data_IF_349557881322
#
_entry.id   IF_349557881322
#
_cell.length_a   1.000
_cell.length_b   1.000
_cell.length_c   1.000
_cell.angle_alpha   90.00
_cell.angle_beta   90.00
_cell.angle_gamma   90.00
#
_symmetry.space_group_name_H-M   'P 1'
#
loop_
_entity.id
_entity.type
_entity.pdbx_description
1 polymer ?
#
# COMPACT_ATOMS: atom_id res chain seq x y z
N UNK A 1 -5.64 19.64 38.14
CA UNK A 1 -6.71 20.51 37.25
C UNK A 1 -7.75 19.91 36.58
N UNK A 2 -8.74 19.32 36.79
CA UNK A 2 -9.77 19.09 36.39
C UNK A 2 -10.24 19.17 34.79
N UNK A 3 -10.12 18.80 33.88
CA UNK A 3 -10.79 19.17 32.36
C UNK A 3 -12.00 18.59 32.68
N UNK A 4 -12.93 19.70 32.50
CA UNK A 4 -14.73 19.66 32.17
C UNK A 4 -14.40 19.37 30.77
N UNK A 5 -14.46 18.33 30.38
CA UNK A 5 -15.55 17.92 29.04
C UNK A 5 -16.44 18.51 28.65
N UNK A 6 -16.77 19.73 28.53
CA UNK A 6 -18.02 20.47 27.64
C UNK A 6 -18.54 19.80 26.64
N UNK A 7 -19.36 18.99 26.91
CA UNK A 7 -20.15 18.07 26.47
C UNK A 7 -21.25 19.32 25.53
N UNK A 8 -20.62 19.57 24.05
CA UNK A 8 -21.65 20.39 23.54
C UNK A 8 -23.14 19.52 22.91
N UNK A 9 -23.85 19.86 23.24
CA UNK A 9 -24.90 19.29 22.93
C UNK A 9 -25.36 19.28 21.45
N UNK A 10 -25.97 17.85 20.90
CA UNK A 10 -25.98 17.96 19.23
C UNK A 10 -27.33 18.51 19.36
N UNK A 11 -27.20 19.67 18.23
CA UNK A 11 -28.35 20.25 17.70
C UNK A 11 -29.11 18.95 17.54
N UNK A 12 -30.73 19.03 17.05
CA UNK A 12 -31.86 18.46 16.10
C UNK A 12 -30.62 18.20 15.01
N UNK A 13 -30.62 18.99 13.98
CA UNK A 13 -29.73 19.28 12.35
C UNK A 13 -28.58 18.49 12.57
N UNK A 14 -27.82 18.58 13.57
CA UNK A 14 -26.65 17.54 13.98
C UNK A 14 -27.19 15.86 13.87
N UNK A 15 -28.31 15.56 15.07
CA UNK A 15 -28.79 14.58 14.58
C UNK A 15 -28.96 13.82 13.55
N UNK A 16 -29.88 14.42 13.17
CA UNK A 16 -30.30 14.55 11.23
C UNK A 16 -29.56 14.21 10.27
N UNK A 17 -28.58 14.67 10.78
CA UNK A 17 -27.08 14.40 9.69
C UNK A 17 -26.61 13.50 10.32
N UNK A 18 -26.41 13.22 11.54
CA UNK A 18 -25.61 12.22 11.99
C UNK A 18 -26.31 10.71 11.36
N UNK A 19 -27.25 10.35 11.52
CA UNK A 19 -28.31 9.55 11.10
C UNK A 19 -27.92 9.42 9.67
N UNK A 20 -28.38 10.12 8.87
CA UNK A 20 -28.06 9.93 7.30
C UNK A 20 -26.79 9.57 6.96
N UNK A 21 -26.06 10.31 7.47
CA UNK A 21 -24.14 9.75 7.19
C UNK A 21 -24.19 8.59 7.81
N UNK A 22 -25.09 7.84 8.78
CA UNK A 22 -24.82 6.38 9.55
C UNK A 22 -25.72 5.01 8.58
N UNK A 23 -26.51 5.44 8.05
CA UNK A 23 -27.38 4.93 7.05
C UNK A 23 -26.60 4.98 5.54
N UNK A 24 -26.24 5.55 5.76
CA UNK A 24 -25.25 5.45 4.24
C UNK A 24 -24.22 5.04 4.27
N UNK A 25 -22.89 5.42 5.60
CA UNK A 25 -22.06 4.20 6.00
C UNK A 25 -22.54 2.68 6.18
N UNK A 26 -23.82 2.27 6.82
CA UNK A 26 -23.99 1.30 6.69
C UNK A 26 -24.36 0.50 5.49
N UNK A 27 -25.21 1.37 4.85
CA UNK A 27 -25.15 0.65 3.33
C UNK A 27 -24.46 0.38 2.77
N UNK A 28 -23.04 1.35 2.12
CA UNK A 28 -21.70 1.14 2.10
C UNK A 28 -20.85 -0.25 2.11
N UNK A 29 -21.32 -0.52 3.49
CA UNK A 29 -20.84 -1.42 4.40
C UNK A 29 -21.40 -3.36 3.99
N UNK A 30 -23.10 -2.81 3.95
CA UNK A 30 -23.33 -4.08 3.48
C UNK A 30 -22.91 -4.28 2.09
N UNK A 31 -22.72 -3.39 0.99
CA UNK A 31 -22.55 -3.74 -0.33
C UNK A 31 -21.20 -4.10 -0.86
N UNK A 32 -20.37 -3.21 0.38
CA UNK A 32 -18.91 -4.08 0.25
C UNK A 32 -18.58 -5.36 0.92
N UNK A 33 -19.53 -5.23 1.89
CA UNK A 33 -19.35 -6.76 2.82
C UNK A 33 -19.77 -7.52 2.21
N UNK A 34 -20.90 -7.36 1.31
CA UNK A 34 -21.47 -9.23 0.55
C UNK A 34 -20.42 -9.46 -0.24
N UNK A 35 -19.74 -9.06 -1.25
CA UNK A 35 -18.82 -9.87 -2.26
C UNK A 35 -17.68 -10.11 -1.36
N UNK A 36 -17.16 -9.89 -0.05
CA UNK A 36 -16.53 -10.81 0.74
C UNK A 36 -17.00 -11.88 1.46
N UNK A 37 -18.19 -11.65 2.24
CA UNK A 37 -19.10 -12.93 2.47
C UNK A 37 -19.08 -13.43 1.49
N UNK A 38 -19.56 -13.49 0.27
CA UNK A 38 -20.07 -14.39 -0.57
C UNK A 38 -18.53 -15.47 -0.89
N UNK A 39 -17.28 -14.54 -1.33
CA UNK A 39 -15.99 -15.28 -1.75
C UNK A 39 -15.74 -16.61 -0.35
N UNK A 40 -15.76 -15.91 0.93
CA UNK A 40 -15.32 -16.55 1.93
C UNK A 40 -16.43 -17.59 2.35
N UNK A 41 -17.71 -17.66 2.33
CA UNK A 41 -18.77 -18.89 1.97
C UNK A 41 -18.19 -19.51 0.76
N UNK A 42 -18.38 -19.51 -0.41
CA UNK A 42 -18.00 -19.83 -1.73
C UNK A 42 -16.92 -20.92 -1.21
N UNK A 43 -15.65 -20.24 -0.85
CA UNK A 43 -14.30 -21.17 -0.53
C UNK A 43 -14.70 -22.08 0.73
N UNK A 44 -15.44 -22.14 1.42
CA UNK A 44 -15.64 -23.64 2.17
C UNK A 44 -17.11 -24.30 1.76
N UNK A 45 -17.58 -24.06 0.56
CA UNK A 45 -18.78 -24.76 -0.12
C UNK A 45 -18.27 -25.78 -1.19
N UNK A 46 -19.01 -26.74 -1.75
CA UNK A 46 -18.91 -27.71 -2.71
C UNK A 46 -18.75 -27.17 -4.28
N UNK A 47 -17.74 -27.38 -4.73
CA UNK A 47 -17.55 -27.15 -6.15
C UNK A 47 -18.89 -26.88 -6.77
N UNK A 48 -19.93 -27.85 -7.10
CA UNK A 48 -21.22 -28.38 -7.30
C UNK A 48 -22.29 -26.72 -7.13
N UNK A 49 -22.32 -26.71 -5.54
CA UNK A 49 -23.30 -25.91 -5.22
C UNK A 49 -22.82 -23.90 -5.46
N UNK A 50 -21.36 -24.09 -5.76
CA UNK A 50 -20.81 -22.70 -6.17
C UNK A 50 -21.10 -22.55 -7.79
N UNK A 51 -20.71 -23.91 -8.68
CA UNK A 51 -21.34 -23.68 -10.10
C UNK A 51 -23.11 -23.39 -10.08
N UNK A 52 -23.54 -24.07 -9.27
CA UNK A 52 -25.20 -23.87 -9.59
C UNK A 52 -25.93 -22.78 -8.85
N UNK A 53 -25.03 -21.79 -8.49
CA UNK A 53 -25.41 -20.59 -7.78
C UNK A 53 -26.14 -20.50 -6.26
N UNK A 54 -26.27 -21.78 -6.04
CA UNK A 54 -26.73 -21.95 -4.61
C UNK A 54 -26.06 -21.67 -3.10
N UNK A 55 -25.20 -20.90 -3.04
CA UNK A 55 -24.07 -20.24 -2.16
C UNK A 55 -24.83 -18.78 -1.84
N UNK A 56 -25.07 -18.24 -1.23
CA UNK A 56 -25.46 -16.58 -1.04
C UNK A 56 -24.49 -16.27 0.05
N UNK A 57 -24.85 -16.14 1.14
CA UNK A 57 -24.14 -15.57 2.71
C UNK A 57 -23.58 -16.84 3.57
N UNK A 58 -24.47 -17.95 3.34
CA UNK A 58 -23.68 -19.42 4.34
C UNK A 58 -23.24 -20.44 3.09
N UNK A 59 -22.10 -21.08 3.68
CA UNK A 59 -21.40 -22.03 2.98
C UNK A 59 -22.45 -23.42 3.13
N UNK A 60 -22.30 -23.61 1.37
CA UNK A 60 -23.38 -25.04 1.07
C UNK A 60 -22.49 -26.20 1.01
N UNK A 61 -23.20 -27.21 1.54
CA UNK A 61 -22.33 -28.54 1.24
C UNK A 61 -20.63 -28.33 1.73
N UNK A 62 -20.74 -28.02 2.86
CA UNK A 62 -19.39 -28.02 3.22
C UNK A 62 -18.21 -28.60 3.15
N UNK A 63 -17.17 -27.87 2.23
CA UNK A 63 -16.26 -28.95 1.48
C UNK A 63 -14.96 -27.55 1.62
N UNK A 64 -14.11 -28.81 1.66
CA UNK A 64 -12.05 -27.89 1.34
C UNK A 64 -11.76 -28.49 0.14
N UNK A 65 -12.04 -28.98 -0.78
CA UNK A 65 -11.63 -29.44 -2.25
C UNK A 65 -11.15 -28.50 -2.66
N UNK A 66 -11.95 -27.23 -2.67
CA UNK A 66 -11.06 -26.26 -3.16
C UNK A 66 -9.54 -25.31 -2.74
N UNK A 67 -9.78 -25.79 -1.49
CA UNK A 67 -8.32 -25.38 -0.71
C UNK A 67 -7.22 -26.52 -1.09
N UNK A 68 -7.57 -27.80 -0.79
CA UNK A 68 -7.00 -28.65 -1.55
C UNK A 68 -6.36 -28.52 -2.64
N UNK A 69 -7.14 -28.52 -3.82
CA UNK A 69 -6.50 -28.16 -5.45
C UNK A 69 -5.52 -26.78 -4.86
N UNK A 70 -5.94 -25.73 -3.97
CA UNK A 70 -5.02 -24.63 -4.04
C UNK A 70 -3.48 -25.60 -3.87
N UNK A 71 -3.68 -25.28 -2.71
CA UNK A 71 -2.21 -26.32 -1.78
C UNK A 71 -1.78 -27.83 -3.07
N UNK A 72 -2.48 -28.28 -3.66
CA UNK A 72 -1.93 -29.22 -4.80
C UNK A 72 -0.86 -28.48 -5.95
N UNK A 73 -1.75 -27.10 -6.25
CA UNK A 73 -0.61 -26.56 -7.26
C UNK A 73 0.55 -25.62 -6.46
N UNK A 74 1.71 -26.16 -7.23
CA UNK A 74 2.97 -25.44 -6.82
C UNK A 74 3.12 -23.94 -7.08
N UNK A 75 2.63 -23.01 -8.20
CA UNK A 75 2.09 -22.17 -8.28
C UNK A 75 2.24 -20.94 -7.20
N UNK A 76 1.10 -21.60 -6.63
CA UNK A 76 0.20 -20.88 -5.56
C UNK A 76 1.57 -20.13 -4.39
N UNK A 77 2.41 -21.34 -3.81
CA UNK A 77 3.25 -21.83 -2.64
C UNK A 77 4.43 -20.89 -3.52
N UNK A 78 4.86 -21.09 -4.89
CA UNK A 78 5.59 -20.18 -5.72
C UNK A 78 5.49 -18.85 -5.68
N UNK A 79 4.63 -17.98 -5.83
CA UNK A 79 3.92 -16.93 -5.53
C UNK A 79 3.98 -16.48 -4.06
N UNK A 80 3.68 -16.59 -3.45
CA UNK A 80 3.80 -16.68 -1.98
C UNK A 80 5.01 -16.52 -1.42
N UNK A 81 6.11 -17.68 -1.62
CA UNK A 81 7.59 -16.95 -1.55
C UNK A 81 7.88 -16.12 -2.26
N UNK A 82 7.73 -15.65 -3.50
CA UNK A 82 8.63 -14.30 -4.23
C UNK A 82 8.10 -13.15 -3.43
N UNK A 83 6.80 -13.21 -2.98
CA UNK A 83 6.16 -12.24 -2.92
C UNK A 83 6.88 -11.55 -1.61
N UNK A 84 7.18 -13.03 -0.32
CA UNK A 84 8.05 -12.46 0.48
C UNK A 84 9.38 -12.12 0.34
N UNK A 85 9.68 -12.88 -0.56
CA UNK A 85 11.51 -12.43 -0.69
C UNK A 85 11.54 -11.09 -1.49
N UNK A 86 10.54 -10.27 -2.56
CA UNK A 86 10.54 -9.60 -3.32
C UNK A 86 9.70 -8.04 -2.11
N UNK A 87 9.23 -8.58 -1.04
CA UNK A 87 8.84 -7.73 -0.24
C UNK A 87 9.93 -7.25 0.68
N UNK A 88 10.54 -8.58 1.51
CA UNK A 88 11.70 -8.41 2.51
C UNK A 88 12.89 -7.50 1.91
N UNK A 89 13.19 -7.45 0.61
CA UNK A 89 14.32 -7.41 0.07
C UNK A 89 13.97 -6.20 -0.71
N UNK A 90 13.15 -5.86 -1.56
CA UNK A 90 12.32 -4.77 -1.99
C UNK A 90 12.01 -3.48 -0.71
N UNK A 91 11.73 -3.80 -0.08
CA UNK A 91 11.51 -2.81 1.21
C UNK A 91 12.68 -2.07 1.84
N UNK A 92 13.45 -3.35 2.04
CA UNK A 92 15.14 -3.17 3.14
C UNK A 92 16.14 -2.18 1.60
N UNK A 93 15.82 -2.07 0.62
CA UNK A 93 16.86 -1.66 -0.58
C UNK A 93 16.01 -0.07 -0.62
N UNK A 94 14.49 -0.11 -0.76
CA UNK A 94 14.15 1.50 -0.80
C UNK A 94 14.74 1.89 1.21
N UNK A 95 14.50 1.49 1.80
CA UNK A 95 14.18 1.98 3.14
C UNK A 95 16.09 2.50 2.94
N UNK A 96 16.86 1.59 3.00
CA UNK A 96 18.23 2.16 2.87
C UNK A 96 18.86 3.01 1.61
N UNK A 97 18.26 3.38 0.43
CA UNK A 97 18.46 4.25 -0.53
C UNK A 97 17.60 5.31 -0.48
N UNK A 98 16.35 5.32 0.67
CA UNK A 98 15.85 6.50 0.82
C UNK A 98 16.61 7.43 1.88
N UNK A 99 16.94 6.91 2.69
CA UNK A 99 17.49 7.12 3.68
C UNK A 99 19.39 7.88 3.33
N UNK A 100 20.19 7.11 2.52
CA UNK A 100 21.07 7.43 1.78
C UNK A 100 20.65 8.63 1.28
N UNK A 101 19.64 8.74 0.25
CA UNK A 101 19.32 10.26 -0.41
C UNK A 101 18.70 11.32 0.13
N UNK A 102 17.88 11.50 1.60
CA UNK A 102 17.34 12.03 2.27
C UNK A 102 18.14 12.41 3.08
N UNK A 103 19.21 12.11 3.27
CA UNK A 103 20.07 12.57 4.64
C UNK A 103 20.98 13.46 3.85
N UNK A 104 21.89 13.63 2.82
CA UNK A 104 21.92 14.47 2.36
C UNK A 104 21.25 16.05 1.84
N UNK A 105 20.00 15.36 1.13
CA UNK A 105 19.07 16.32 1.13
C UNK A 105 18.43 17.16 1.88
N UNK A 106 18.45 16.65 3.11
CA UNK A 106 17.91 17.34 3.97
C UNK A 106 18.85 18.69 4.78
N UNK A 107 20.59 18.42 4.41
CA UNK A 107 21.70 19.39 5.10
C UNK A 107 21.32 20.45 4.29
N UNK A 108 21.29 21.60 4.69
CA UNK A 108 21.49 23.31 4.29
C UNK A 108 22.41 23.69 3.30
N UNK A 109 23.64 23.29 3.69
CA UNK A 109 25.18 23.12 3.01
C UNK A 109 25.37 22.38 2.21
N UNK A 110 24.59 21.62 1.68
CA UNK A 110 24.28 20.99 0.33
C UNK A 110 24.49 21.57 -1.43
N UNK A 111 25.27 22.13 -1.74
CA UNK A 111 25.17 22.48 -2.82
C UNK A 111 24.37 21.75 -3.75
N UNK A 112 23.73 22.62 -4.92
CA UNK A 112 22.21 22.11 -5.96
C UNK A 112 21.26 22.01 -4.75
N UNK A 113 21.24 22.08 -3.50
CA UNK A 113 20.02 20.81 -2.78
C UNK A 113 18.69 20.81 -3.28
N UNK A 114 18.53 22.44 -2.91
CA UNK A 114 17.06 22.67 -3.73
C UNK A 114 16.92 22.71 -5.03
N UNK A 115 17.78 22.15 -6.32
CA UNK A 115 17.53 22.09 -7.24
C UNK A 115 17.45 20.75 -7.50
N UNK A 116 17.76 19.52 -6.77
CA UNK A 116 17.96 17.87 -6.49
C UNK A 116 16.75 17.54 -6.03
N UNK A 117 16.12 18.80 -4.82
CA UNK A 117 15.14 18.57 -4.89
C UNK A 117 13.45 18.58 -5.64
N UNK A 118 13.96 20.30 -5.89
CA UNK A 118 13.09 20.01 -7.42
C UNK A 118 13.26 19.33 -8.15
N UNK A 119 13.57 18.24 -9.03
CA UNK A 119 14.10 17.48 -9.70
C UNK A 119 13.38 16.25 -9.41
N UNK A 120 13.28 15.80 -7.81
CA UNK A 120 12.68 14.50 -7.53
C UNK A 120 11.29 15.17 -7.35
N UNK A 121 11.01 16.49 -6.77
CA UNK A 121 9.49 16.65 -6.77
C UNK A 121 9.37 16.60 -8.06
N UNK A 122 9.64 17.15 -9.34
CA UNK A 122 9.00 17.34 -10.73
C UNK A 122 9.10 15.87 -10.76
N UNK A 123 9.65 14.50 -10.66
CA UNK A 123 9.36 13.40 -11.00
C UNK A 123 8.18 12.70 -10.36
N UNK A 124 7.90 13.40 -9.26
CA UNK A 124 6.34 13.15 -9.09
C UNK A 124 5.36 13.33 -9.59
N UNK A 125 5.63 14.70 -10.17
CA UNK A 125 4.32 15.00 -11.19
C UNK A 125 4.47 14.29 -11.99
N UNK A 126 5.35 14.16 -13.14
CA UNK A 126 5.39 14.21 -14.24
C UNK A 126 6.10 12.96 -13.81
N UNK A 127 5.48 11.84 -14.56
CA UNK A 127 6.35 10.59 -15.13
C UNK A 127 6.28 10.18 -16.59
N UNK A 128 7.44 9.29 -16.91
CA UNK A 128 7.37 8.82 -18.16
C UNK A 128 6.43 8.10 -18.85
N UNK A 129 6.18 7.41 -18.17
CA UNK A 129 4.60 6.45 -18.35
C UNK A 129 4.89 4.81 -18.50
N UNK A 130 4.57 4.09 -19.15
CA UNK A 130 5.06 3.00 -19.35
C UNK A 130 6.00 2.55 -20.19
N UNK A 131 6.01 3.27 -21.42
CA UNK A 131 6.96 2.84 -22.36
C UNK A 131 8.04 3.54 -22.32
N UNK A 132 8.46 4.70 -22.20
CA UNK A 132 9.90 4.39 -21.28
C UNK A 132 10.52 3.99 -20.32
N UNK A 133 9.91 3.43 -19.30
CA UNK A 133 10.20 2.40 -18.50
C UNK A 133 10.19 1.06 -18.57
N UNK A 134 9.39 0.53 -20.03
CA UNK A 134 9.36 -0.26 -20.50
C UNK A 134 10.80 -0.57 -21.37
N UNK A 135 11.36 1.00 -22.28
CA UNK A 135 12.43 0.73 -23.00
C UNK A 135 13.53 0.92 -21.98
N UNK A 136 13.68 1.45 -20.92
CA UNK A 136 14.69 1.52 -19.73
C UNK A 136 15.64 -0.07 -19.05
N UNK A 137 13.93 -0.36 -18.59
CA UNK A 137 14.52 -1.90 -18.17
C UNK A 137 15.10 -2.76 -19.35
N UNK A 138 14.27 -2.58 -20.41
CA UNK A 138 14.74 -3.65 -22.03
C UNK A 138 16.28 -3.38 -21.96
N UNK A 139 16.89 -1.89 -22.04
CA UNK A 139 18.46 -1.36 -22.46
C UNK A 139 19.17 -1.84 -21.02
N UNK A 140 18.63 -1.87 -19.67
CA UNK A 140 19.34 -2.48 -18.55
C UNK A 140 19.60 -3.75 -18.82
N UNK A 141 19.01 -4.87 -19.46
CA UNK A 141 18.93 -6.51 -19.60
C UNK A 141 17.89 -7.02 -18.68
N UNK A 142 17.36 -6.14 -18.03
CA UNK A 142 16.22 -6.64 -17.01
C UNK A 142 14.82 -7.46 -17.03
N UNK A 143 14.86 -7.54 -18.25
CA UNK A 143 13.65 -8.46 -18.94
C UNK A 143 13.32 -9.62 -18.52
N UNK A 144 12.35 -9.46 -17.77
CA UNK A 144 12.24 -11.33 -17.47
C UNK A 144 13.34 -11.82 -16.33
N UNK A 145 13.65 -10.89 -15.70
CA UNK A 145 14.42 -10.99 -14.31
C UNK A 145 13.69 -10.47 -12.96
N UNK A 146 13.77 -11.32 -12.23
CA UNK A 146 13.19 -11.23 -10.68
C UNK A 146 13.83 -9.61 -10.33
N UNK A 147 14.82 -9.87 -10.45
CA UNK A 147 15.82 -7.61 -10.20
C UNK A 147 14.67 -7.05 -10.70
N UNK A 148 13.69 -6.71 -11.24
CA UNK A 148 13.35 -5.87 -11.92
C UNK A 148 11.95 -5.30 -10.90
N UNK A 149 11.54 -6.55 -10.33
CA UNK A 149 10.47 -6.08 -9.42
C UNK A 149 10.75 -5.50 -7.68
N UNK A 150 12.25 -5.53 -8.16
CA UNK A 150 12.96 -4.96 -6.68
C UNK A 150 13.31 -3.52 -7.40
N UNK A 151 14.10 -3.21 -8.23
CA UNK A 151 14.81 -2.17 -8.81
C UNK A 151 13.95 -1.01 -9.05
N UNK A 152 12.85 -1.63 -9.96
CA UNK A 152 12.14 -0.31 -11.16
C UNK A 152 11.31 0.02 -9.13
N UNK A 153 11.16 1.27 -9.16
CA UNK A 153 10.33 1.80 -7.88
C UNK A 153 11.34 1.63 -6.21
N UNK A 154 12.72 1.47 -6.78
CA UNK A 154 13.42 1.47 -5.39
C UNK A 154 13.55 2.67 -4.69
N UNK A 155 13.05 3.83 -5.34
CA UNK A 155 13.25 5.23 -4.74
C UNK A 155 11.59 5.79 -4.86
N UNK A 156 11.22 5.78 -3.94
CA UNK A 156 10.11 6.31 -4.45
C UNK A 156 10.47 8.24 -3.77
N UNK A 157 10.05 9.13 -4.92
CA UNK A 157 10.60 10.71 -4.84
C UNK A 157 9.52 11.05 -3.57
N UNK A 158 7.79 10.44 -3.75
CA UNK A 158 7.74 10.65 -2.24
C UNK A 158 8.05 10.46 -1.09
N UNK A 159 8.66 9.02 -0.87
CA UNK A 159 9.15 9.00 0.45
C UNK A 159 9.96 9.58 1.46
N UNK A 160 10.91 9.97 -0.34
CA UNK A 160 12.40 10.71 -0.51
C UNK A 160 11.98 12.31 0.27
N UNK A 161 11.27 13.02 -0.27
CA UNK A 161 10.59 14.22 0.20
C UNK A 161 10.32 13.89 1.66
N UNK A 162 9.40 13.25 1.89
CA UNK A 162 9.03 12.89 3.32
C UNK A 162 9.90 12.98 4.05
N UNK A 163 10.87 11.53 3.82
CA UNK A 163 12.36 11.13 4.96
C UNK A 163 13.05 12.51 5.37
N UNK A 164 13.20 13.53 3.81
CA UNK A 164 14.48 14.26 3.74
C UNK A 164 13.63 15.75 5.22
N UNK A 165 12.31 15.94 4.99
CA UNK A 165 11.88 16.83 5.67
C UNK A 165 11.24 16.55 7.17
N UNK A 166 11.41 15.46 7.46
CA UNK A 166 11.12 14.54 8.69
C UNK A 166 12.86 15.55 9.32
N UNK A 167 13.40 14.45 8.31
CA UNK A 167 14.62 14.94 8.94
C UNK A 167 15.51 16.61 9.17
N UNK A 168 15.00 17.08 8.11
CA UNK A 168 15.40 18.75 8.41
C UNK A 168 14.80 19.34 10.00
N UNK A 169 13.29 19.17 9.98
CA UNK A 169 12.57 19.18 10.96
C UNK A 169 12.76 18.95 12.22
N UNK A 170 13.21 17.62 12.83
CA UNK A 170 12.69 17.11 14.00
C UNK A 170 14.51 16.84 14.25
N UNK A 171 15.82 16.64 13.62
CA UNK A 171 16.72 16.41 14.00
C UNK A 171 17.76 17.69 13.96
N UNK A 172 18.14 17.97 15.46
CA UNK A 172 18.94 19.38 16.01
C UNK A 172 19.88 19.25 14.77
N UNK A 173 20.72 20.85 14.32
CA UNK A 173 21.72 20.93 13.69
C UNK A 173 23.06 20.14 14.50
N UNK A 174 23.02 20.22 15.81
CA UNK A 174 24.25 19.67 16.94
C UNK A 174 24.07 18.55 16.96
N UNK A 175 23.13 17.60 16.06
CA UNK A 175 23.30 16.34 16.42
C UNK A 175 24.16 15.88 14.55
N UNK A 176 24.23 16.69 13.96
CA UNK A 176 24.89 16.59 12.64
C UNK A 176 26.03 17.34 12.36
N UNK A 177 26.63 17.82 13.59
CA UNK A 177 28.39 18.25 13.47
C UNK A 177 28.86 17.52 14.53
N UNK A 178 28.27 16.45 15.24
CA UNK A 178 28.76 15.46 15.90
C UNK A 178 29.13 14.46 15.05
#
# INVERSE_FOLDING_TARGET
MSKTHNKISDSREDKIFNIIIHIIIALLLVIIAYPLIFVVSSSFSSKEAVTNGRVFLLPVDFSLEGYEAVFKKNDVIIGYRNTFIYTIIGTSINLFLTMIAAYPLSRRDLPFGKGLTLLFTFTMIFSGGMIPTYMLVKSVGLINKPAVMVLVGSISAYNLIIARTFIQNNIPAELLEA
#
